data_IF_220561345108
#
_entry.id   IF_220561345108
#
_cell.length_a   1.000
_cell.length_b   1.000
_cell.length_c   1.000
_cell.angle_alpha   90.00
_cell.angle_beta   90.00
_cell.angle_gamma   90.00
#
_symmetry.space_group_name_H-M   'P 1'
#
loop_
_entity.id
_entity.type
_entity.pdbx_description
1 polymer ?
#
# COMPACT_ATOMS: atom_id res chain seq x y z
N UNK A 1 28.38 1.13 -14.26
CA UNK A 1 26.99 1.97 -14.22
C UNK A 1 26.69 1.84 -12.42
N UNK A 2 27.39 2.45 -11.58
CA UNK A 2 27.36 2.16 -10.10
C UNK A 2 28.47 2.59 -9.07
N UNK A 3 28.23 3.78 -8.32
CA UNK A 3 29.05 3.66 -7.10
C UNK A 3 29.39 2.70 -6.42
N UNK A 4 29.42 1.80 -6.37
CA UNK A 4 28.66 0.17 -5.63
C UNK A 4 29.83 -0.86 -6.28
N UNK A 5 29.85 -0.53 -7.97
CA UNK A 5 30.26 -2.33 -8.30
C UNK A 5 31.76 -2.99 -7.72
N UNK A 6 31.80 -2.13 -6.86
CA UNK A 6 33.01 -2.69 -6.10
C UNK A 6 32.94 -3.55 -4.78
N UNK A 7 31.57 -3.55 -4.32
CA UNK A 7 31.23 -3.53 -3.08
C UNK A 7 31.00 -5.13 -3.20
N UNK A 8 30.51 -6.13 -4.19
CA UNK A 8 30.07 -7.36 -4.61
C UNK A 8 29.01 -7.63 -4.44
N UNK A 9 28.67 -8.70 -3.66
CA UNK A 9 27.55 -8.90 -3.49
C UNK A 9 26.86 -8.14 -2.20
N UNK A 10 27.78 -7.40 -1.12
CA UNK A 10 27.22 -6.75 0.01
C UNK A 10 26.31 -5.34 -0.03
N UNK A 11 26.19 -5.01 -1.54
CA UNK A 11 25.50 -4.13 -1.37
C UNK A 11 23.71 -4.44 -1.40
N UNK A 12 23.37 -5.82 -1.15
CA UNK A 12 22.06 -6.21 -1.29
C UNK A 12 21.94 -6.19 0.04
N UNK A 13 22.80 -6.24 0.57
CA UNK A 13 22.81 -5.96 2.64
C UNK A 13 22.76 -5.14 3.30
N UNK A 14 23.68 -3.58 2.25
CA UNK A 14 24.07 -2.57 2.50
C UNK A 14 22.88 -1.42 2.63
N UNK A 15 22.53 -1.38 1.16
CA UNK A 15 21.69 -0.64 1.11
C UNK A 15 20.23 -0.52 1.62
N UNK A 16 19.55 -1.59 1.69
CA UNK A 16 18.65 -1.93 2.66
C UNK A 16 18.81 -0.98 3.77
N UNK A 17 19.51 -1.39 4.62
CA UNK A 17 19.86 -1.46 5.91
C UNK A 17 20.48 0.16 6.03
N UNK A 18 20.83 0.94 5.01
CA UNK A 18 20.73 2.33 5.36
C UNK A 18 19.33 3.07 5.09
N UNK A 19 18.85 2.72 4.13
CA UNK A 19 17.88 2.94 3.71
C UNK A 19 16.38 2.84 4.64
N UNK A 20 16.54 2.09 5.66
CA UNK A 20 15.82 1.53 6.71
C UNK A 20 16.49 2.35 8.12
N UNK A 21 17.57 2.82 8.31
CA UNK A 21 18.16 3.75 9.34
C UNK A 21 17.91 5.11 8.62
N UNK A 22 17.38 5.57 7.80
CA UNK A 22 17.10 7.01 7.08
C UNK A 22 15.44 7.37 7.20
N UNK A 23 15.04 6.13 6.66
CA UNK A 23 13.18 6.41 6.80
C UNK A 23 12.85 5.86 8.14
N UNK A 24 13.68 5.17 9.01
CA UNK A 24 12.59 4.41 10.78
C UNK A 24 12.81 6.11 11.38
N UNK A 25 14.03 7.00 11.35
CA UNK A 25 13.85 8.46 12.21
C UNK A 25 12.58 9.26 11.63
N UNK A 26 12.55 9.36 10.67
CA UNK A 26 11.19 10.05 9.90
C UNK A 26 10.44 9.71 10.32
N UNK A 27 10.24 8.21 10.25
CA UNK A 27 8.41 8.28 10.86
C UNK A 27 8.03 7.66 12.60
N UNK A 28 9.60 7.86 13.23
CA UNK A 28 9.14 8.12 14.70
C UNK A 28 8.79 9.47 14.83
N UNK A 29 9.69 10.26 14.73
CA UNK A 29 9.82 11.79 14.60
C UNK A 29 8.82 12.60 14.27
N UNK A 30 8.48 12.35 12.96
CA UNK A 30 7.61 13.25 12.19
C UNK A 30 5.89 12.75 12.04
N UNK A 31 5.95 11.64 12.06
CA UNK A 31 4.37 10.49 12.22
C UNK A 31 4.30 9.29 12.02
N UNK A 32 4.09 9.01 13.56
CA UNK A 32 4.23 7.58 14.27
C UNK A 32 2.97 6.78 13.59
N UNK A 33 1.66 7.37 13.11
CA UNK A 33 0.64 6.91 12.30
C UNK A 33 0.91 6.93 10.92
N UNK A 34 2.06 6.55 10.35
CA UNK A 34 2.84 6.37 9.21
C UNK A 34 3.26 5.04 9.05
N UNK A 35 3.10 4.39 10.36
CA UNK A 35 3.80 3.06 10.85
C UNK A 35 2.85 2.16 10.19
N UNK A 36 2.73 0.77 10.15
CA UNK A 36 2.29 0.00 9.66
C UNK A 36 1.76 0.12 8.03
N UNK A 37 1.16 -1.21 7.68
CA UNK A 37 1.07 -1.54 6.25
C UNK A 37 -0.13 -0.31 5.33
N UNK A 38 -0.84 0.38 5.91
CA UNK A 38 -1.11 1.44 4.98
C UNK A 38 -2.31 1.09 4.79
N UNK A 39 -3.32 0.20 4.55
CA UNK A 39 -4.76 0.02 4.66
C UNK A 39 -5.21 -0.32 6.12
N UNK A 40 -4.77 -1.28 6.94
CA UNK A 40 -5.63 -0.44 8.66
C UNK A 40 -5.48 0.41 9.34
N UNK A 41 -4.46 1.30 8.80
CA UNK A 41 -4.51 2.38 9.56
C UNK A 41 -5.29 3.38 8.64
N UNK A 42 -5.86 3.39 7.80
CA UNK A 42 -6.93 4.07 6.90
C UNK A 42 -8.46 3.61 7.01
N UNK A 43 -8.48 2.24 7.17
CA UNK A 43 -9.87 1.60 7.99
C UNK A 43 -9.95 2.02 9.56
N UNK A 44 -8.90 2.12 10.33
CA UNK A 44 -9.03 2.53 11.82
C UNK A 44 -9.49 4.24 11.56
N UNK A 45 -9.04 5.06 10.57
CA UNK A 45 -9.51 6.72 10.42
C UNK A 45 -10.90 6.61 9.65
N UNK A 46 -11.37 5.43 9.20
CA UNK A 46 -13.15 5.41 8.76
C UNK A 46 -13.48 5.08 10.02
N UNK A 47 -13.42 4.38 10.92
CA UNK A 47 -13.74 3.45 11.38
C UNK A 47 -14.22 4.52 12.79
N UNK A 48 -13.35 4.99 13.35
CA UNK A 48 -12.41 5.83 14.87
C UNK A 48 -12.65 6.96 14.38
N UNK A 49 -12.07 7.62 13.49
CA UNK A 49 -11.82 9.07 13.66
C UNK A 49 -12.57 9.90 12.46
N UNK A 50 -13.34 9.07 11.99
CA UNK A 50 -14.58 9.82 11.13
C UNK A 50 -13.86 10.44 9.67
N UNK A 51 -12.99 9.33 9.08
CA UNK A 51 -11.72 9.49 7.91
C UNK A 51 -10.93 11.19 8.09
N UNK A 52 -11.00 11.21 9.33
CA UNK A 52 -9.93 12.29 9.69
C UNK A 52 -8.28 11.44 9.85
N UNK A 53 -7.64 12.16 8.74
CA UNK A 53 -6.00 11.64 8.37
C UNK A 53 -5.33 13.12 8.81
N UNK A 54 -4.36 13.08 9.54
CA UNK A 54 -3.50 14.42 9.63
C UNK A 54 -2.33 14.39 8.43
N UNK A 55 -2.57 15.32 7.49
CA UNK A 55 -2.09 15.51 6.50
C UNK A 55 -0.48 15.40 6.41
N UNK A 56 0.31 15.06 7.52
CA UNK A 56 1.38 14.95 7.68
C UNK A 56 1.89 13.45 7.78
N UNK A 57 1.04 12.38 7.69
CA UNK A 57 1.13 10.86 7.67
C UNK A 57 1.46 10.97 5.87
N UNK A 58 0.52 11.52 5.28
CA UNK A 58 0.58 11.22 3.77
C UNK A 58 1.88 11.66 3.13
N UNK A 59 2.52 13.19 3.99
CA UNK A 59 3.94 13.76 3.79
C UNK A 59 5.22 12.29 3.85
N UNK A 60 4.79 11.82 4.99
CA UNK A 60 6.06 11.15 5.99
C UNK A 60 5.83 9.67 5.22
N UNK A 61 4.52 9.02 5.42
CA UNK A 61 4.61 7.86 4.41
C UNK A 61 4.93 7.85 2.89
N UNK A 62 4.55 8.77 1.96
CA UNK A 62 5.22 9.13 0.64
C UNK A 62 6.97 9.36 1.01
N UNK A 63 7.78 10.07 1.70
CA UNK A 63 9.07 9.95 2.13
C UNK A 63 9.62 8.20 1.99
N UNK A 64 9.15 7.81 3.31
CA UNK A 64 9.37 6.64 3.92
C UNK A 64 9.07 5.50 2.93
N UNK A 65 7.91 5.61 2.10
CA UNK A 65 7.88 4.40 1.35
C UNK A 65 8.70 4.86 0.55
N UNK A 66 9.12 5.81 -0.37
CA UNK A 66 9.93 5.86 -1.26
C UNK A 66 11.63 5.78 -1.02
N UNK A 67 12.16 5.92 0.09
CA UNK A 67 13.15 5.59 0.78
C UNK A 67 13.15 3.78 0.13
N UNK A 68 11.96 3.41 1.35
CA UNK A 68 12.27 1.93 1.91
C UNK A 68 12.25 1.28 0.38
N UNK A 69 11.63 1.45 -0.51
CA UNK A 69 11.33 0.24 -2.20
C UNK A 69 12.28 1.30 -2.58
N UNK A 70 13.07 2.11 -2.76
CA UNK A 70 13.88 2.53 -3.51
C UNK A 70 15.46 2.16 -3.10
N UNK A 71 15.41 1.65 -1.67
CA UNK A 71 16.32 1.14 -1.23
C UNK A 71 16.78 -0.49 -1.42
N UNK A 72 15.48 -0.81 -1.63
CA UNK A 72 15.34 -2.59 -1.93
C UNK A 72 14.83 -2.74 -1.13
N UNK A 73 13.86 -2.41 -0.31
CA UNK A 73 13.12 -3.04 0.61
C UNK A 73 11.99 -3.95 0.10
N UNK A 74 11.99 -5.38 0.91
CA UNK A 74 10.75 -6.14 -0.25
C UNK A 74 9.43 -5.72 0.77
N UNK A 75 8.55 -4.87 0.11
CA UNK A 75 7.26 -4.38 0.28
C UNK A 75 6.29 -4.23 -0.87
N UNK A 76 5.17 -4.41 -0.78
CA UNK A 76 4.47 -4.15 -1.48
C UNK A 76 4.18 -2.13 -1.53
N UNK A 77 3.51 -1.93 -3.15
CA UNK A 77 3.13 -0.49 -3.18
C UNK A 77 1.88 -0.14 -2.74
N UNK A 78 0.70 -0.93 -2.77
CA UNK A 78 -0.48 -1.45 -2.16
C UNK A 78 -1.11 -0.51 -0.88
N UNK A 79 -0.06 -1.04 0.02
CA UNK A 79 -0.51 -0.32 1.44
C UNK A 79 -0.24 1.19 1.33
N UNK A 80 0.78 1.66 0.91
CA UNK A 80 1.50 2.97 1.25
C UNK A 80 1.03 3.83 0.01
N UNK A 81 -0.10 3.50 -1.35
CA UNK A 81 -0.33 4.44 -2.26
C UNK A 81 -1.98 4.29 -1.35
N UNK A 82 -2.13 3.64 -0.76
CA UNK A 82 -4.13 3.92 -0.46
C UNK A 82 -3.81 4.58 0.89
N UNK A 83 -2.94 4.55 1.43
CA UNK A 83 -2.92 5.83 3.06
C UNK A 83 -2.75 7.25 2.25
N UNK A 84 -1.32 7.14 1.33
CA UNK A 84 -0.92 8.56 1.07
C UNK A 84 -1.98 8.90 0.14
N UNK A 85 -2.86 8.57 -0.73
CA UNK A 85 -3.85 8.91 -1.26
C UNK A 85 -5.48 9.17 -0.22
N UNK A 86 -5.61 8.16 0.37
CA UNK A 86 -6.74 8.75 1.38
C UNK A 86 -6.17 9.99 2.62
N UNK A 87 -4.85 10.54 2.62
CA UNK A 87 -4.54 11.65 3.50
C UNK A 87 -4.92 12.51 2.78
N UNK A 88 -4.74 12.81 1.23
CA UNK A 88 -4.55 13.27 0.45
C UNK A 88 -6.73 13.57 0.31
N UNK A 89 -7.18 12.97 0.23
CA UNK A 89 -8.48 13.04 -0.28
C UNK A 89 -9.28 13.56 1.28
N UNK A 90 -9.13 12.89 2.45
CA UNK A 90 -9.04 13.37 3.73
C UNK A 90 -9.04 14.98 3.81
N UNK A 91 -7.30 15.04 3.69
CA UNK A 91 -6.90 16.66 4.23
C UNK A 91 -7.84 17.28 3.31
N UNK A 92 -8.47 17.50 2.02
CA UNK A 92 -9.57 18.37 1.01
C UNK A 92 -10.90 18.50 1.73
N UNK A 93 -10.93 16.91 2.33
CA UNK A 93 -12.34 17.36 2.86
C UNK A 93 -12.13 18.25 4.42
N UNK A 94 -11.38 17.93 5.00
CA UNK A 94 -11.26 18.80 6.14
C UNK A 94 -10.70 20.55 6.16
N UNK A 95 -9.90 20.51 4.86
CA UNK A 95 -10.48 21.81 4.35
C UNK A 95 -11.51 23.09 3.89
N UNK A 96 -12.25 21.83 3.47
CA UNK A 96 -13.94 22.33 3.16
C UNK A 96 -14.72 22.55 3.88
N UNK A 97 -13.99 21.95 5.43
CA UNK A 97 -14.86 21.90 6.89
C UNK A 97 -16.45 20.80 6.33
N UNK A 98 -16.20 19.87 5.76
CA UNK A 98 -16.99 18.81 5.55
C UNK A 98 -17.61 17.91 6.78
N UNK A 99 -18.70 17.51 6.41
CA UNK A 99 -18.65 16.18 7.57
C UNK A 99 -18.09 15.24 7.35
N UNK A 100 -18.31 14.18 8.29
CA UNK A 100 -17.50 13.00 8.51
C UNK A 100 -18.06 12.10 7.12
N UNK A 101 -19.11 11.96 6.66
CA UNK A 101 -19.60 10.60 5.59
C UNK A 101 -18.98 11.34 4.65
N UNK A 102 -18.84 12.66 3.79
CA UNK A 102 -18.35 13.48 3.11
C UNK A 102 -16.93 13.47 2.76
N UNK A 103 -16.28 13.27 4.32
CA UNK A 103 -14.51 13.22 4.67
C UNK A 103 -14.33 11.80 4.37
N UNK A 104 -15.34 10.94 4.75
CA UNK A 104 -14.62 9.42 4.09
C UNK A 104 -15.04 8.74 3.13
N UNK A 105 -15.99 9.59 2.34
CA UNK A 105 -16.35 9.68 0.57
C UNK A 105 -14.98 10.29 0.18
N UNK A 106 -14.22 11.27 0.67
CA UNK A 106 -13.10 11.61 -0.46
C UNK A 106 -11.73 11.23 -0.11
N UNK A 107 -12.17 10.40 1.39
CA UNK A 107 -10.56 9.57 1.53
C UNK A 107 -10.54 8.57 0.85
N UNK A 108 -12.05 7.53 0.37
CA UNK A 108 -11.58 6.73 -0.02
C UNK A 108 -12.15 6.53 -1.78
N UNK A 109 -11.89 8.20 -1.82
CA UNK A 109 -12.14 8.87 -3.51
C UNK A 109 -10.45 8.58 -3.86
N UNK A 110 -9.18 9.53 -2.85
CA UNK A 110 -7.83 9.22 -2.49
C UNK A 110 -7.46 7.75 -2.73
N UNK A 111 -7.73 6.82 -2.10
CA UNK A 111 -7.93 5.68 -1.60
C UNK A 111 -7.55 4.51 -3.25
N UNK A 112 -8.78 4.77 -3.63
CA UNK A 112 -9.31 4.18 -4.80
C UNK A 112 -8.65 5.17 -6.14
N UNK A 113 -8.66 6.58 -5.79
CA UNK A 113 -7.65 6.89 -7.03
C UNK A 113 -6.13 6.54 -6.71
N UNK A 114 -5.10 6.24 -5.95
CA UNK A 114 -3.69 5.99 -5.43
C UNK A 114 -3.51 4.22 -6.26
N UNK A 115 -4.58 3.40 -5.83
CA UNK A 115 -4.61 2.25 -6.32
C UNK A 115 -4.79 2.10 -7.88
N UNK A 116 -5.42 2.94 -8.50
CA UNK A 116 -6.17 2.71 -9.88
C UNK A 116 -4.60 3.66 -10.54
N UNK A 117 -4.27 4.50 -10.15
CA UNK A 117 -3.19 5.04 -10.94
C UNK A 117 -1.88 4.16 -10.86
N UNK A 118 -1.84 3.21 -9.73
CA UNK A 118 -0.42 2.53 -9.69
C UNK A 118 -0.38 1.27 -10.07
N UNK A 119 -1.98 0.71 -10.28
CA UNK A 119 -2.06 -0.32 -11.01
C UNK A 119 -2.64 -0.39 -12.43
N UNK A 120 -2.84 0.33 -12.85
CA UNK A 120 -3.82 1.24 -14.29
C UNK A 120 -5.01 0.13 -14.33
N UNK A 121 -6.32 0.21 -13.02
CA UNK A 121 -6.68 -0.26 -13.14
C UNK A 121 -7.95 0.03 -11.94
N UNK A 122 -8.87 1.44 -12.83
CA UNK A 122 -9.85 1.83 -12.21
C UNK A 122 -11.03 0.94 -11.53
N UNK A 123 -10.83 -0.15 -12.09
CA UNK A 123 -12.65 -0.79 -11.57
C UNK A 123 -11.80 -1.09 -10.26
N UNK A 124 -10.67 -1.66 -10.33
CA UNK A 124 -10.28 -2.82 -9.05
C UNK A 124 -9.81 -1.35 -8.31
N UNK A 125 -9.67 -0.19 -8.48
CA UNK A 125 -9.47 0.45 -7.17
C UNK A 125 -10.91 1.88 -7.20
N UNK A 126 -11.92 1.27 -7.60
CA UNK A 126 -12.87 1.84 -7.00
C UNK A 126 -13.77 0.63 -6.06
N UNK A 127 -13.79 -0.65 -6.84
CA UNK A 127 -13.90 -1.62 -6.00
C UNK A 127 -13.53 -1.95 -4.48
N UNK A 128 -12.06 -1.77 -4.61
CA UNK A 128 -11.40 -1.48 -3.54
C UNK A 128 -12.05 -0.63 -2.19
N UNK A 129 -11.99 0.73 -2.93
CA UNK A 129 -12.10 2.26 -2.08
C UNK A 129 -14.07 1.38 -1.37
N UNK A 130 -14.71 0.94 -2.38
CA UNK A 130 -15.87 1.43 -1.82
C UNK A 130 -16.26 -0.27 -0.95
N UNK A 131 -15.99 -1.03 -0.98
CA UNK A 131 -16.22 -2.19 -0.38
C UNK A 131 -15.12 -2.76 1.03
N UNK A 132 -13.79 -2.15 0.62
CA UNK A 132 -12.70 -2.68 1.67
C UNK A 132 -12.60 -1.40 2.77
N UNK A 133 -12.97 0.08 1.99
CA UNK A 133 -12.33 1.02 2.46
C UNK A 133 -13.93 1.61 3.67
N UNK A 134 -14.85 2.06 2.71
CA UNK A 134 -16.06 2.11 3.32
C UNK A 134 -16.98 0.86 3.59
N UNK A 135 -16.95 0.17 3.20
CA UNK A 135 -17.51 -1.39 3.58
C UNK A 135 -19.23 -1.48 3.36
N UNK A 136 -19.49 -0.32 2.55
CA UNK A 136 -20.33 -0.36 1.75
C UNK A 136 -20.75 0.15 0.14
N UNK A 137 -21.50 -0.43 -0.24
CA UNK A 137 -21.75 -0.01 -1.53
C UNK A 137 -23.11 1.03 -1.66
N UNK A 138 -22.95 2.24 -1.55
CA UNK A 138 -24.17 3.44 -2.06
C UNK A 138 -23.61 3.79 -3.50
N UNK A 139 -25.30 3.56 -4.25
CA UNK A 139 -24.70 4.58 -5.46
C UNK A 139 -24.46 5.50 -5.53
N UNK A 140 -24.87 6.92 -4.47
CA UNK A 140 -24.85 8.20 -4.55
C UNK A 140 -22.93 8.10 -4.26
N UNK A 141 -22.37 7.37 -3.69
CA UNK A 141 -20.77 6.94 -3.75
C UNK A 141 -20.03 6.58 -4.88
N UNK A 142 -20.69 5.48 -5.40
CA UNK A 142 -20.24 4.67 -6.67
C UNK A 142 -19.73 6.13 -7.72
N UNK A 143 -20.64 6.85 -8.32
CA UNK A 143 -20.04 7.74 -9.15
C UNK A 143 -19.06 8.23 -8.92
N UNK A 144 -18.87 9.35 -8.01
CA UNK A 144 -17.63 9.94 -7.20
C UNK A 144 -16.37 9.34 -7.26
N UNK A 145 -16.61 8.26 -6.36
CA UNK A 145 -15.07 6.71 -6.79
C UNK A 145 -14.43 6.70 -7.87
N UNK A 146 -15.32 6.77 -8.88
CA UNK A 146 -15.38 5.97 -10.19
C UNK A 146 -14.59 7.08 -11.23
N UNK A 147 -15.10 7.96 -10.95
CA UNK A 147 -14.44 9.21 -11.77
C UNK A 147 -13.44 9.93 -11.13
N UNK A 148 -12.85 9.54 -9.79
CA UNK A 148 -11.76 9.92 -9.18
C UNK A 148 -10.80 8.56 -9.66
N UNK A 149 -11.09 7.08 -9.48
CA UNK A 149 -10.10 6.30 -10.07
C UNK A 149 -9.90 6.65 -11.48
N UNK A 150 -10.95 6.73 -12.05
CA UNK A 150 -10.52 6.79 -13.79
C UNK A 150 -9.46 8.17 -14.01
N UNK A 151 -9.84 9.53 -13.59
CA UNK A 151 -8.98 10.81 -13.41
C UNK A 151 -8.19 10.27 -13.19
N UNK A 152 -7.27 9.42 -12.10
CA UNK A 152 -6.01 9.27 -12.17
C UNK A 152 -5.08 8.45 -12.57
N UNK A 153 -5.99 7.23 -12.90
CA UNK A 153 -5.77 6.55 -13.91
C UNK A 153 -4.85 6.99 -15.13
N UNK A 154 -6.05 8.14 -15.94
CA UNK A 154 -5.55 8.61 -16.89
C UNK A 154 -4.16 9.92 -17.14
N UNK A 155 -4.54 10.21 -15.81
CA UNK A 155 -3.19 11.31 -15.32
C UNK A 155 -2.06 9.80 -15.16
N UNK A 156 -2.39 8.88 -14.83
CA UNK A 156 -0.89 7.89 -14.28
C UNK A 156 -0.24 8.08 -16.37
N UNK A 157 -1.51 7.05 -16.77
CA UNK A 157 -1.44 6.57 -18.16
C UNK A 157 -0.30 7.77 -19.01
N UNK A 158 -0.53 8.84 -18.94
CA UNK A 158 0.30 10.23 -19.26
C UNK A 158 1.79 10.16 -19.36
N UNK A 159 2.38 9.31 -18.07
CA UNK A 159 3.27 9.09 -17.94
C UNK A 159 4.14 7.61 -18.48
N UNK A 160 3.20 7.06 -19.20
CA UNK A 160 3.81 6.13 -19.72
C UNK A 160 3.90 4.73 -18.77
N UNK A 161 3.42 4.48 -17.88
CA UNK A 161 3.45 3.92 -16.70
C UNK A 161 2.74 2.19 -16.71
N UNK A 162 2.64 1.33 -18.15
CA UNK A 162 1.84 0.48 -18.23
C UNK A 162 3.25 -0.58 -17.62
N UNK A 163 2.70 -1.03 -17.02
CA UNK A 163 3.62 -2.41 -16.22
C UNK A 163 3.15 -3.48 -16.85
N UNK A 164 1.87 -3.99 -17.10
CA UNK A 164 1.58 -5.54 -17.78
C UNK A 164 1.08 -5.57 -18.64
N UNK A 165 1.13 -6.06 -19.96
CA UNK A 165 -0.07 -6.50 -21.15
C UNK A 165 -0.13 -8.02 -20.59
N UNK A 166 -1.42 -8.37 -20.29
CA UNK A 166 -1.28 -9.64 -19.61
C UNK A 166 -2.09 -10.29 -21.50
N UNK A 167 -1.13 -11.54 -22.30
CA UNK A 167 -1.63 -11.92 -22.56
C UNK A 167 -3.37 -12.66 -22.95
N UNK A 168 -3.82 -12.24 -24.27
CA UNK A 168 -4.91 -12.90 -24.78
C UNK A 168 -5.79 -13.87 -24.12
N UNK A 169 -6.67 -14.16 -23.55
CA UNK A 169 -6.85 -15.71 -22.63
C UNK A 169 -8.42 -15.80 -23.29
N UNK A 170 -8.45 -16.88 -24.24
CA UNK A 170 -10.34 -17.28 -24.22
C UNK A 170 -10.28 -18.73 -23.57
N UNK A 171 -11.08 -19.08 -22.57
CA UNK A 171 -11.67 -20.12 -22.89
C UNK A 171 -12.10 -21.42 -23.90
N UNK A 172 -11.04 -22.48 -23.41
CA UNK A 172 -11.31 -23.24 -24.62
C UNK A 172 -12.49 -24.27 -24.29
N UNK A 173 -12.72 -24.44 -22.89
CA UNK A 173 -13.40 -25.48 -22.71
C UNK A 173 -14.02 -25.32 -20.90
N UNK A 174 -15.71 -25.42 -21.24
CA UNK A 174 -16.41 -25.06 -19.99
C UNK A 174 -15.54 -25.95 -18.63
N UNK A 175 -14.81 -27.13 -18.40
CA UNK A 175 -14.33 -27.90 -17.43
C UNK A 175 -13.23 -27.27 -17.06
N UNK A 176 -12.00 -26.28 -17.71
CA UNK A 176 -11.44 -25.36 -16.82
C UNK A 176 -11.81 -24.72 -15.79
N UNK A 177 -13.36 -24.81 -15.54
CA UNK A 177 -13.57 -23.74 -14.57
C UNK A 177 -14.07 -24.42 -13.34
N UNK A 178 -14.00 -26.18 -13.29
CA UNK A 178 -13.36 -26.84 -12.31
C UNK A 178 -12.41 -26.75 -11.95
N UNK A 179 -11.07 -26.61 -13.04
CA UNK A 179 -9.70 -26.43 -12.19
C UNK A 179 -9.69 -25.15 -11.95
N UNK A 180 -10.12 -23.96 -12.49
CA UNK A 180 -9.97 -22.21 -11.83
C UNK A 180 -10.88 -22.37 -10.41
N UNK A 181 -12.10 -23.26 -9.95
CA UNK A 181 -12.68 -23.42 -8.52
C UNK A 181 -11.46 -24.20 -7.51
N UNK A 182 -10.82 -25.17 -7.86
CA UNK A 182 -9.56 -26.09 -7.04
C UNK A 182 -8.90 -24.82 -7.06
N UNK A 183 -8.53 -24.28 -8.47
CA UNK A 183 -6.76 -22.88 -8.32
C UNK A 183 -7.68 -22.18 -6.81
N UNK A 184 -8.81 -21.12 -6.95
CA UNK A 184 -9.23 -21.03 -5.86
C UNK A 184 -9.14 -21.14 -4.51
N UNK A 185 -9.20 -22.69 -4.01
CA UNK A 185 -9.53 -22.70 -2.75
C UNK A 185 -7.96 -23.03 -2.43
N UNK A 186 -6.52 -23.49 -3.48
CA UNK A 186 -5.36 -23.30 -3.47
C UNK A 186 -5.16 -21.85 -2.90
N UNK A 187 -5.30 -21.13 -3.97
CA UNK A 187 -5.06 -19.56 -3.72
C UNK A 187 -5.40 -19.31 -2.19
N UNK A 188 -6.85 -19.36 -1.84
CA UNK A 188 -7.17 -19.22 0.15
C UNK A 188 -6.35 -19.60 0.80
N UNK A 189 -6.55 -21.10 0.61
CA UNK A 189 -5.35 -21.41 1.77
C UNK A 189 -4.00 -21.05 1.58
N UNK A 190 -3.25 -20.12 0.15
CA UNK A 190 -2.07 -19.86 0.57
C UNK A 190 -2.05 -18.21 1.09
N UNK A 191 -3.26 -17.56 0.65
CA UNK A 191 -3.57 -16.38 1.43
C UNK A 191 -3.92 -16.33 2.96
N UNK A 192 -4.34 -17.25 3.47
CA UNK A 192 -4.67 -17.81 4.89
C UNK A 192 -3.11 -18.03 5.68
N UNK A 193 -2.28 -18.86 4.73
CA UNK A 193 -0.83 -18.75 5.46
C UNK A 193 -0.36 -18.11 5.12
N UNK A 194 -0.16 -17.17 4.45
CA UNK A 194 0.87 -15.69 4.07
C UNK A 194 0.29 -15.14 5.19
N UNK A 195 -0.92 -14.76 5.11
CA UNK A 195 -1.19 -13.62 6.52
C UNK A 195 -1.14 -13.93 7.95
N UNK A 196 -1.23 -15.39 8.18
CA UNK A 196 -0.76 -16.03 10.02
C UNK A 196 0.58 -16.04 10.05
N UNK A 197 1.41 -16.46 9.12
CA UNK A 197 2.90 -16.44 9.16
C UNK A 197 3.41 -14.96 9.27
N UNK A 198 2.82 -13.71 8.46
CA UNK A 198 3.01 -12.53 8.32
C UNK A 198 3.02 -11.83 9.80
N UNK A 199 1.40 -11.58 10.58
CA UNK A 199 1.78 -11.86 11.51
C UNK A 199 1.80 -11.77 12.86
N UNK A 200 2.46 -13.42 12.68
CA UNK A 200 3.43 -14.25 13.15
C UNK A 200 5.04 -13.68 13.70
N UNK A 201 4.91 -13.40 12.05
CA UNK A 201 6.79 -12.85 12.15
C UNK A 201 6.75 -11.42 12.79
N UNK A 202 5.83 -10.56 12.61
CA UNK A 202 5.79 -9.36 13.28
C UNK A 202 5.41 -9.35 14.85
N UNK A 203 5.15 -10.34 15.39
CA UNK A 203 4.90 -10.45 16.91
C UNK A 203 5.91 -10.72 17.57
N UNK A 204 6.63 -11.81 16.54
CA UNK A 204 8.29 -12.28 16.97
C UNK A 204 9.20 -11.35 16.69
N UNK A 205 9.45 -10.22 15.95
CA UNK A 205 10.35 -9.09 15.12
C UNK A 205 9.89 -8.10 16.77
N UNK A 206 8.67 -8.24 17.08
CA UNK A 206 8.71 -7.06 17.81
C UNK A 206 9.09 -7.11 19.63
N UNK A 207 9.26 -8.06 19.79
CA UNK A 207 9.89 -8.63 21.17
C UNK A 207 11.12 -8.72 21.14
N UNK A 208 12.01 -8.79 19.62
CA UNK A 208 13.29 -8.10 19.71
C UNK A 208 13.70 -7.08 20.44
N UNK A 209 14.62 -7.27 21.26
CA UNK A 209 14.80 -6.11 22.33
C UNK A 209 15.77 -4.87 21.58
N UNK A 210 15.54 -4.59 20.47
CA UNK A 210 16.50 -3.20 20.23
C UNK A 210 15.41 -2.26 19.80
N UNK A 211 15.75 -0.64 19.73
CA UNK A 211 15.35 0.24 19.92
C UNK A 211 14.76 0.19 18.46
N UNK A 212 13.70 0.74 18.18
CA UNK A 212 12.40 1.18 17.12
C UNK A 212 13.43 2.03 15.77
N UNK A 213 14.72 2.56 16.75
CA UNK A 213 15.42 3.29 15.46
C UNK A 213 16.30 2.18 14.40
N UNK A 214 16.54 1.14 15.14
CA UNK A 214 17.57 0.39 14.84
C UNK A 214 16.93 -1.20 14.17
N UNK A 215 15.60 -1.63 14.99
CA UNK A 215 14.95 -2.33 14.34
C UNK A 215 14.74 -3.33 12.97
N UNK A 216 14.29 -1.76 12.17
CA UNK A 216 14.48 -1.80 10.88
C UNK A 216 15.36 -2.17 9.84
N UNK A 217 16.37 -1.39 10.49
CA UNK A 217 17.62 -1.89 9.43
C UNK A 217 18.15 -3.09 10.25
N UNK A 218 18.16 -3.82 11.14
CA UNK A 218 18.39 -5.25 11.51
C UNK A 218 17.50 -5.88 10.46
N UNK A 219 15.98 -5.62 10.27
CA UNK A 219 15.29 -6.32 9.65
C UNK A 219 16.29 -6.22 7.55
N UNK A 220 16.57 -5.08 7.03
CA UNK A 220 17.05 -5.02 6.14
C UNK A 220 18.76 -5.81 5.93
N UNK A 221 19.19 -6.15 6.64
CA UNK A 221 20.21 -6.74 7.37
C UNK A 221 19.81 -8.01 6.48
N UNK A 222 19.14 -8.55 7.50
CA UNK A 222 18.49 -10.33 7.71
C UNK A 222 17.89 -10.13 5.61
N UNK A 223 17.21 -8.98 5.28
CA UNK A 223 16.81 -9.41 3.93
C UNK A 223 17.97 -9.62 3.11
N UNK A 224 18.64 -8.72 3.23
CA UNK A 224 19.96 -8.89 2.08
C UNK A 224 20.88 -10.33 2.65
N UNK A 225 20.85 -10.67 3.10
CA UNK A 225 21.40 -12.28 3.61
C UNK A 225 20.92 -13.37 3.40
N UNK A 226 19.02 -12.94 2.96
CA UNK A 226 18.42 -14.44 2.12
C UNK A 226 18.63 -13.99 0.73
N UNK A 227 18.38 -12.57 0.06
CA UNK A 227 18.73 -12.12 -1.17
C UNK A 227 19.74 -12.71 -1.92
#
# INVERSE_FOLDING_TARGET
WGLLDGMGIYHLMIIPALGALLFAPIIIHFARDARGHGVSEVLEAVSVHGGRIPPRVGVVKSVASGLCIGSGGSVGLEGPIAQIGSAIGSYVGQIFTLNEDRIRLLLACGAGAGISATFHAPITGTIFALELILGHVEAGYFSAVVISAVVADTIAQLHKASCFVAPPYTLVSVWELYFYAILGVFAAFGALTFTKVLFKMEELWSKVPVSDYIRPALGGLVLGVIA
#
